data_IF_574900741572
#
_entry.id   IF_574900741572
#
_cell.length_a   1.000
_cell.length_b   1.000
_cell.length_c   1.000
_cell.angle_alpha   90.00
_cell.angle_beta   90.00
_cell.angle_gamma   90.00
#
_symmetry.space_group_name_H-M   'P 1'
#
loop_
_entity.id
_entity.type
_entity.pdbx_description
1 polymer ?
#
# COMPACT_ATOMS: atom_id res chain seq x y z
N UNK A 1 5.89 -2.05 18.74
CA UNK A 1 4.84 -0.87 18.88
C UNK A 1 4.11 -1.52 17.04
N UNK A 2 2.66 -2.30 17.10
CA UNK A 2 1.64 -2.02 15.92
C UNK A 2 1.81 -1.18 15.12
N UNK A 3 2.87 -0.75 13.80
CA UNK A 3 2.45 0.11 12.95
C UNK A 3 1.27 0.09 12.37
N UNK A 4 0.11 1.11 12.67
CA UNK A 4 -1.04 0.92 11.91
C UNK A 4 -0.93 2.07 10.91
N UNK A 5 -1.02 1.13 9.68
CA UNK A 5 -0.79 1.61 8.47
C UNK A 5 -2.65 1.62 8.17
N UNK A 6 -2.75 2.55 7.48
CA UNK A 6 -3.85 2.84 6.64
C UNK A 6 -4.29 3.51 4.90
N UNK A 7 -5.00 3.09 4.58
CA UNK A 7 -5.50 3.39 3.66
C UNK A 7 -6.87 3.96 3.33
N UNK A 8 -6.65 5.13 2.17
CA UNK A 8 -7.88 6.02 2.22
C UNK A 8 -8.36 6.11 0.51
N UNK A 9 -9.39 6.30 0.46
CA UNK A 9 -9.71 6.82 -1.10
C UNK A 9 -9.66 7.88 -1.58
N UNK A 10 -9.08 8.93 -1.87
CA UNK A 10 -9.36 10.64 -2.23
C UNK A 10 -10.23 10.76 -3.40
N UNK A 11 -11.41 10.93 -3.38
CA UNK A 11 -12.75 11.76 -4.56
C UNK A 11 -11.81 12.11 -5.59
N UNK A 12 -11.26 13.13 -5.23
CA UNK A 12 -10.76 14.25 -6.25
C UNK A 12 -10.56 14.03 -6.90
N UNK A 13 -9.17 13.19 -6.54
CA UNK A 13 -7.63 12.98 -7.14
C UNK A 13 -8.05 11.12 -7.77
N UNK A 14 -8.63 11.24 -7.22
CA UNK A 14 -8.98 9.33 -7.83
C UNK A 14 -8.29 8.50 -7.50
N UNK A 15 -7.49 8.60 -6.54
CA UNK A 15 -6.19 7.93 -5.44
C UNK A 15 -6.45 7.43 -4.77
N UNK A 16 -5.70 6.14 -4.15
CA UNK A 16 -5.35 5.37 -2.91
C UNK A 16 -4.30 5.65 -1.79
N UNK A 17 -4.28 6.68 -1.04
CA UNK A 17 -3.49 7.12 -0.18
C UNK A 17 -3.45 6.08 1.06
N UNK A 18 -1.68 5.76 1.06
CA UNK A 18 -1.57 4.79 2.16
C UNK A 18 -0.48 5.43 2.98
N UNK A 19 -0.77 5.44 4.26
CA UNK A 19 0.05 6.69 5.24
C UNK A 19 -0.04 5.81 6.94
N UNK A 20 1.14 5.83 7.43
CA UNK A 20 1.14 5.09 8.64
C UNK A 20 0.76 6.03 9.94
N UNK A 21 0.41 5.49 11.08
CA UNK A 21 -0.22 6.87 12.45
C UNK A 21 1.26 7.24 12.76
N UNK A 22 2.32 6.64 12.79
CA UNK A 22 3.36 6.79 13.54
C UNK A 22 4.26 7.99 12.61
N UNK A 23 3.80 8.14 11.00
CA UNK A 23 4.47 8.83 9.86
C UNK A 23 3.45 9.67 8.91
N UNK A 24 2.72 10.36 9.52
CA UNK A 24 1.65 10.96 8.67
C UNK A 24 1.89 11.64 7.53
N UNK A 25 2.57 11.64 7.54
CA UNK A 25 3.59 13.29 6.97
C UNK A 25 4.02 12.86 5.70
N UNK A 26 4.10 10.71 5.82
CA UNK A 26 4.72 10.45 4.35
C UNK A 26 3.26 9.70 3.76
N UNK A 27 2.86 9.91 2.16
CA UNK A 27 2.34 9.26 1.50
C UNK A 27 2.42 8.58 0.14
N UNK A 28 2.21 7.49 0.42
CA UNK A 28 2.29 6.56 -0.87
C UNK A 28 1.12 6.45 -1.55
N UNK A 29 0.95 7.27 -2.84
CA UNK A 29 -0.46 7.06 -3.31
C UNK A 29 -0.21 6.04 -4.87
N UNK A 30 -1.44 5.67 -5.22
CA UNK A 30 -1.63 4.65 -5.68
C UNK A 30 -3.16 4.76 -6.98
N UNK A 31 -3.32 4.49 -8.11
CA UNK A 31 -4.28 4.80 -8.76
C UNK A 31 -5.21 3.77 -8.57
N UNK A 32 -4.79 2.19 -8.48
CA UNK A 32 -5.10 1.07 -8.54
C UNK A 32 -5.43 0.41 -6.64
N UNK A 33 -6.88 0.21 -6.65
CA UNK A 33 -6.93 -0.42 -5.58
C UNK A 33 -6.50 -1.97 -5.04
N UNK A 34 -5.82 -2.52 -6.09
CA UNK A 34 -5.64 -3.83 -5.75
C UNK A 34 -3.96 -3.62 -5.25
N UNK A 35 -3.35 -2.46 -6.29
CA UNK A 35 -1.91 -2.40 -5.89
C UNK A 35 -1.28 -1.45 -4.23
N UNK A 36 -3.02 -1.07 -3.79
CA UNK A 36 -2.67 0.06 -2.84
C UNK A 36 -2.92 -1.19 -1.37
N UNK A 37 -3.94 -1.68 -2.15
CA UNK A 37 -3.55 -3.21 -0.66
C UNK A 37 -2.94 -3.97 -0.90
N UNK A 38 -2.13 -4.55 -1.61
CA UNK A 38 -0.79 -5.01 -1.65
C UNK A 38 0.14 -4.71 -0.95
N UNK A 39 0.46 -3.19 -1.20
CA UNK A 39 1.28 -2.62 -0.12
C UNK A 39 0.85 -2.74 0.83
N UNK A 40 -0.41 -2.35 1.30
CA UNK A 40 -0.54 -1.44 2.45
C UNK A 40 -0.15 -2.93 3.27
N UNK A 41 -0.31 -4.27 3.16
CA UNK A 41 -0.62 -5.98 3.66
C UNK A 41 1.13 -5.91 3.64
N UNK A 42 1.69 -5.42 2.65
CA UNK A 42 3.43 -6.04 2.39
C UNK A 42 3.93 -4.78 3.72
N UNK A 43 3.08 -3.84 4.08
CA UNK A 43 4.04 -3.08 4.85
C UNK A 43 3.17 -3.85 6.13
N UNK A 44 2.36 -3.98 6.71
CA UNK A 44 2.33 -4.93 7.67
C UNK A 44 2.99 -5.81 8.07
N UNK A 45 3.25 -6.83 6.86
CA UNK A 45 3.82 -8.03 6.98
C UNK A 45 5.00 -7.73 7.51
N UNK A 46 5.84 -6.55 7.26
CA UNK A 46 7.43 -6.26 7.48
C UNK A 46 8.21 -6.59 6.21
N UNK A 47 7.51 -6.88 5.16
CA UNK A 47 8.28 -7.26 4.01
C UNK A 47 8.50 -6.42 2.82
N UNK A 48 8.40 -5.24 2.81
CA UNK A 48 8.91 -3.89 2.29
C UNK A 48 8.98 -2.93 3.02
N UNK A 49 9.90 -2.21 2.95
CA UNK A 49 10.13 -0.88 4.23
C UNK A 49 9.53 0.39 3.39
N UNK A 50 9.35 0.94 4.26
CA UNK A 50 8.22 1.89 4.18
C UNK A 50 9.24 3.12 3.87
N UNK A 51 8.44 4.36 3.29
CA UNK A 51 9.45 5.86 2.21
C UNK A 51 10.28 6.32 3.05
N UNK A 52 10.29 6.56 4.86
CA UNK A 52 11.00 6.98 5.60
C UNK A 52 12.44 6.09 5.95
N UNK A 53 11.69 4.68 5.73
CA UNK A 53 13.07 4.14 5.96
C UNK A 53 14.02 4.04 4.92
N UNK A 54 13.79 3.30 3.92
CA UNK A 54 13.95 2.85 2.62
C UNK A 54 13.63 4.32 1.38
N UNK A 55 13.97 5.01 1.66
CA UNK A 55 13.53 6.17 0.65
C UNK A 55 14.28 6.04 -0.84
N UNK A 56 15.09 5.37 -1.21
CA UNK A 56 15.60 4.97 -2.13
C UNK A 56 14.51 3.97 -2.95
N UNK A 57 13.72 3.23 -2.78
CA UNK A 57 12.71 2.16 -2.96
C UNK A 57 11.70 3.14 -4.07
N UNK A 58 11.47 4.71 -3.41
CA UNK A 58 10.68 5.45 -3.83
C UNK A 58 10.55 6.67 -4.83
N UNK A 59 10.24 7.21 -5.32
CA UNK A 59 9.99 8.30 -6.29
C UNK A 59 9.35 9.13 -5.64
N UNK A 60 9.95 10.49 -5.11
CA UNK A 60 9.25 11.59 -4.65
C UNK A 60 8.39 12.14 -5.48
N UNK A 61 7.34 12.62 -5.26
CA UNK A 61 6.17 13.39 -6.21
C UNK A 61 5.97 14.80 -6.25
N UNK A 62 5.69 15.31 -4.85
CA UNK A 62 5.65 16.61 -4.36
C UNK A 62 5.43 16.78 -2.41
N UNK A 63 5.59 17.73 -2.46
CA UNK A 63 5.56 18.09 -0.98
C UNK A 63 3.83 19.13 -1.01
N UNK A 64 2.84 18.91 -0.36
CA UNK A 64 2.14 19.71 -0.16
C UNK A 64 1.22 19.78 1.59
N UNK A 65 1.07 21.12 1.99
CA UNK A 65 0.32 20.58 3.44
C UNK A 65 1.15 20.01 4.18
N UNK A 66 2.60 20.20 4.09
CA UNK A 66 3.41 19.43 5.55
C UNK A 66 3.54 17.74 4.86
N UNK A 67 2.98 17.30 3.77
CA UNK A 67 2.94 15.94 3.52
C UNK A 67 4.19 15.69 2.23
N UNK A 68 4.78 14.87 2.44
CA UNK A 68 5.55 14.70 1.34
C UNK A 68 5.27 13.08 0.87
N UNK A 69 4.42 13.26 -0.78
CA UNK A 69 4.04 12.42 -1.50
C UNK A 69 5.08 11.40 -2.11
N UNK A 70 4.70 10.23 -2.72
CA UNK A 70 5.28 9.27 -2.94
C UNK A 70 4.95 7.85 -4.44
N UNK A 71 5.40 7.49 -4.48
CA UNK A 71 5.65 6.69 -5.39
C UNK A 71 6.13 5.19 -5.62
N UNK A 72 5.95 3.71 -5.40
CA UNK A 72 7.05 3.02 -5.37
C UNK A 72 7.46 2.79 -6.90
N UNK A 73 8.19 2.54 -7.03
CA UNK A 73 9.66 2.39 -8.28
C UNK A 73 9.49 1.10 -8.26
N UNK A 74 9.03 0.96 -9.69
CA UNK A 74 8.42 -0.30 -10.32
C UNK A 74 9.86 -0.99 -10.69
N UNK A 75 10.59 -0.84 -10.50
CA UNK A 75 12.59 -1.97 -10.51
C UNK A 75 12.70 -2.53 -9.14
N UNK A 76 11.76 -2.46 -8.63
CA UNK A 76 11.61 -3.92 -7.89
C UNK A 76 11.71 -4.87 -8.61
N UNK A 77 13.12 -5.68 -8.71
CA UNK A 77 13.20 -6.78 -9.61
C UNK A 77 11.97 -7.66 -9.08
N UNK A 78 11.01 -8.27 -10.02
CA UNK A 78 9.95 -9.38 -9.49
C UNK A 78 10.70 -10.55 -9.32
N UNK A 79 10.50 -10.67 -8.04
CA UNK A 79 10.95 -12.25 -7.63
C UNK A 79 9.40 -12.64 -7.68
N UNK A 80 9.72 -13.19 -8.89
CA UNK A 80 8.10 -13.59 -9.50
C UNK A 80 7.58 -14.80 -8.53
N UNK A 81 7.71 -14.89 -7.46
CA UNK A 81 7.02 -15.85 -6.66
C UNK A 81 5.74 -15.09 -6.23
N UNK A 82 5.52 -14.37 -6.12
CA UNK A 82 3.72 -13.92 -5.66
C UNK A 82 2.55 -14.01 -6.49
N UNK A 83 2.19 -15.00 -6.44
CA UNK A 83 1.03 -15.41 -7.19
C UNK A 83 -0.22 -14.43 -6.38
N UNK A 84 -1.36 -13.94 -7.70
CA UNK A 84 -2.39 -13.54 -7.07
C UNK A 84 -3.35 -13.92 -5.87
N UNK A 85 -3.07 -15.40 -6.28
CA UNK A 85 -3.57 -16.43 -5.27
C UNK A 85 -3.40 -16.41 -3.77
N UNK A 86 -2.49 -16.17 -3.08
CA UNK A 86 -2.09 -15.72 -2.06
C UNK A 86 -2.56 -15.11 -1.17
N UNK A 87 -2.72 -13.99 -1.59
CA UNK A 87 -3.50 -12.94 -0.54
C UNK A 87 -5.60 -13.06 -0.30
N UNK A 88 -5.40 -14.40 -1.03
CA UNK A 88 -7.11 -14.68 -1.12
C UNK A 88 -7.58 -15.90 -0.05
N UNK A 89 -6.62 -16.50 0.24
CA UNK A 89 -7.06 -17.07 1.28
C UNK A 89 -7.07 -17.18 2.89
N UNK A 90 -6.97 -16.24 2.97
CA UNK A 90 -7.06 -15.33 4.69
C UNK A 90 -8.25 -14.93 5.03
N UNK A 91 -9.25 -15.02 4.17
CA UNK A 91 -10.36 -14.41 4.61
C UNK A 91 -10.81 -13.04 4.99
N UNK A 92 -10.21 -12.07 4.46
CA UNK A 92 -10.23 -10.44 4.76
C UNK A 92 -11.63 -10.39 4.10
N UNK A 93 -12.25 -9.58 5.00
CA UNK A 93 -14.01 -8.60 4.72
C UNK A 93 -13.59 -7.66 3.47
N UNK A 94 -13.92 -8.45 2.33
CA UNK A 94 -13.64 -7.60 1.14
C UNK A 94 -13.41 -8.20 -0.05
N UNK A 95 -12.48 -9.23 0.02
CA UNK A 95 -12.02 -10.20 -0.90
C UNK A 95 -12.95 -10.99 -1.88
N UNK A 96 -12.32 -10.80 -3.63
CA UNK A 96 -13.74 -11.61 -4.63
C UNK A 96 -13.63 -12.71 -4.24
N UNK A 97 -12.46 -13.97 -3.59
CA UNK A 97 -12.70 -15.07 -3.25
C UNK A 97 -13.98 -15.43 -1.78
N UNK A 98 -13.99 -14.31 -0.84
CA UNK A 98 -14.71 -14.45 -0.09
C UNK A 98 -16.36 -14.11 0.01
N UNK A 99 -16.30 -13.23 -1.19
CA UNK A 99 -17.63 -12.85 -1.53
C UNK A 99 -18.05 -13.85 -2.58
N UNK A 100 -16.99 -14.50 -3.77
CA UNK A 100 -17.38 -15.69 -4.19
C UNK A 100 -17.88 -16.92 -3.22
N UNK A 101 -17.46 -16.88 -2.09
CA UNK A 101 -18.08 -18.42 -0.88
C UNK A 101 -18.96 -18.05 -0.36
N UNK A 102 -19.75 -16.87 -0.28
CA UNK A 102 -21.51 -16.47 0.38
C UNK A 102 -20.97 -16.68 1.57
N UNK A 103 -20.43 -16.24 2.14
CA UNK A 103 -19.75 -16.17 3.82
C UNK A 103 -20.59 -14.43 3.88
#
# INVERSE_FOLDING_TARGET
MMNTINMNFITDEKEYWITSISNENHIVIFKDKEQAHSYKLSLLLGTISPPWEAPLDYTFIRDHEGKSFYHVKEDREENNEWKEEACCQSGCPGCPWTISQGL
#
